data_IF_523137439584
#
_entry.id   IF_523137439584
#
_cell.length_a   1.000
_cell.length_b   1.000
_cell.length_c   1.000
_cell.angle_alpha   90.00
_cell.angle_beta   90.00
_cell.angle_gamma   90.00
#
_symmetry.space_group_name_H-M   'P 1'
#
loop_
_entity.id
_entity.type
_entity.pdbx_description
1 polymer ?
#
# COMPACT_ATOMS: atom_id res chain seq x y z
N UNK A 1 -22.24 -19.95 -3.48
CA UNK A 1 -21.67 -18.65 -4.60
C UNK A 1 -20.82 -18.21 -3.24
N UNK A 2 -19.58 -18.20 -3.28
CA UNK A 2 -18.82 -16.81 -1.88
C UNK A 2 -19.28 -15.57 -2.96
N UNK A 3 -19.46 -14.66 -2.00
CA UNK A 3 -19.38 -13.18 -2.37
C UNK A 3 -17.94 -12.42 -2.01
N UNK A 4 -17.07 -12.18 -3.55
CA UNK A 4 -16.20 -11.86 -3.75
C UNK A 4 -16.60 -10.00 -3.43
N UNK A 5 -15.50 -9.10 -3.00
CA UNK A 5 -15.58 -7.89 -2.47
C UNK A 5 -13.97 -7.67 -3.21
N UNK A 6 -14.42 -6.10 -3.95
CA UNK A 6 -13.40 -5.60 -4.39
C UNK A 6 -13.15 -4.41 -4.32
N UNK A 7 -11.94 -3.52 -4.20
CA UNK A 7 -11.35 -2.22 -3.99
C UNK A 7 -10.25 -2.29 -4.89
N UNK A 8 -10.59 -0.95 -5.73
CA UNK A 8 -9.53 -0.29 -6.87
C UNK A 8 -8.67 0.60 -6.50
N UNK A 9 -7.51 0.77 -6.02
CA UNK A 9 -6.85 1.91 -5.68
C UNK A 9 -5.73 2.04 -6.80
N UNK A 10 -5.63 3.88 -7.14
CA UNK A 10 -4.39 4.74 -7.97
C UNK A 10 -3.56 4.06 -7.35
N UNK A 11 -2.02 3.30 -7.74
CA UNK A 11 -1.19 3.59 -7.84
C UNK A 11 -0.13 3.98 -8.38
N UNK A 12 1.53 3.33 -8.60
CA UNK A 12 2.31 3.61 -9.36
C UNK A 12 2.93 1.57 -9.42
N UNK A 13 2.77 1.39 -11.34
CA UNK A 13 3.00 0.39 -11.53
C UNK A 13 4.79 0.12 -11.28
N UNK A 14 5.46 -1.22 -11.88
CA UNK A 14 6.59 -1.53 -11.87
C UNK A 14 7.97 -0.46 -12.11
N UNK A 15 7.36 0.66 -13.48
CA UNK A 15 8.30 1.72 -14.09
C UNK A 15 7.44 2.90 -13.28
N UNK A 16 7.30 2.96 -12.45
CA UNK A 16 6.66 4.02 -11.78
C UNK A 16 5.17 4.83 -12.74
N UNK A 17 4.97 3.99 -13.56
CA UNK A 17 3.42 4.86 -14.17
C UNK A 17 2.40 5.08 -13.53
N UNK A 18 1.24 5.52 -14.17
CA UNK A 18 0.03 5.29 -13.18
C UNK A 18 -0.73 3.95 -13.56
N UNK A 19 -0.86 3.70 -12.49
CA UNK A 19 -1.39 2.44 -12.82
C UNK A 19 -3.07 1.82 -11.27
N UNK A 20 -3.41 1.05 -11.78
CA UNK A 20 -4.96 0.57 -10.58
C UNK A 20 -4.22 -0.67 -10.19
N UNK A 21 -4.63 -0.92 -8.96
CA UNK A 21 -3.78 -1.60 -7.94
C UNK A 21 -5.03 -2.33 -7.47
N UNK A 22 -5.24 -3.52 -7.29
CA UNK A 22 -6.64 -4.42 -6.25
C UNK A 22 -7.01 -4.84 -5.05
N UNK A 23 -7.69 -4.69 -3.93
CA UNK A 23 -7.39 -5.18 -2.69
C UNK A 23 -8.84 -6.07 -3.22
N UNK A 24 -8.53 -7.55 -2.62
CA UNK A 24 -9.92 -8.22 -2.90
C UNK A 24 -10.34 -9.02 -1.95
N UNK A 25 -11.65 -9.82 -1.06
CA UNK A 25 -12.09 -10.60 -0.21
C UNK A 25 -12.73 -11.63 -0.59
N UNK A 26 -12.09 -12.73 -0.52
CA UNK A 26 -13.07 -13.73 -0.81
C UNK A 26 -12.65 -15.49 -0.14
N UNK A 27 -13.80 -16.09 0.57
CA UNK A 27 -13.58 -16.87 1.73
C UNK A 27 -13.10 -16.97 2.94
N UNK A 28 -12.73 -15.51 3.07
CA UNK A 28 -12.03 -14.98 4.28
C UNK A 28 -10.53 -14.98 4.14
N UNK A 29 -9.64 -14.94 3.14
CA UNK A 29 -8.38 -14.25 2.43
C UNK A 29 -8.92 -12.84 2.00
N UNK A 30 -8.09 -12.50 1.93
CA UNK A 30 -7.46 -10.89 1.82
C UNK A 30 -6.61 -10.92 0.60
N UNK A 31 -6.98 -10.96 -0.76
CA UNK A 31 -5.99 -10.56 -1.83
C UNK A 31 -5.36 -9.44 -2.26
N UNK A 32 -4.46 -8.82 -2.53
CA UNK A 32 -3.47 -8.07 -2.81
C UNK A 32 -3.00 -8.03 -4.51
N UNK A 33 -3.22 -7.47 -5.09
CA UNK A 33 -3.11 -7.32 -6.48
C UNK A 33 -2.35 -6.51 -6.63
N UNK A 34 -1.09 -5.79 -7.16
CA UNK A 34 -0.02 -5.04 -8.26
C UNK A 34 -0.87 -5.35 -9.78
N UNK A 35 -0.55 -4.03 -10.42
CA UNK A 35 -0.59 -3.60 -11.97
C UNK A 35 0.20 -4.96 -12.88
N UNK A 36 1.20 -5.48 -12.42
CA UNK A 36 2.13 -5.89 -13.34
C UNK A 36 2.70 -7.24 -12.60
N UNK A 37 2.15 -7.17 -11.32
CA UNK A 37 2.80 -8.37 -10.61
C UNK A 37 2.12 -9.76 -9.82
N UNK A 38 2.83 -10.41 -8.90
CA UNK A 38 1.78 -11.55 -7.88
C UNK A 38 0.70 -10.72 -7.06
N UNK A 39 -0.40 -11.80 -6.78
CA UNK A 39 -1.17 -11.07 -5.95
C UNK A 39 -0.53 -11.64 -4.61
N UNK A 40 -0.33 -10.98 -3.54
CA UNK A 40 -0.17 -11.85 -2.31
C UNK A 40 -1.62 -11.70 -1.41
N UNK A 41 -1.92 -13.13 -0.81
CA UNK A 41 -2.62 -13.64 0.00
C UNK A 41 -2.37 -13.70 0.93
N UNK A 42 -3.53 -13.14 2.05
CA UNK A 42 -3.29 -13.18 3.68
C UNK A 42 -4.71 -14.42 4.09
N UNK A 43 -4.41 -15.12 4.79
CA UNK A 43 -5.69 -15.76 5.80
C UNK A 43 -5.45 -15.64 6.96
N UNK A 44 -6.26 -15.59 8.08
CA UNK A 44 -6.01 -15.99 9.32
C UNK A 44 -5.11 -15.48 10.25
N UNK A 45 -4.19 -15.80 10.73
CA UNK A 45 -3.05 -14.92 11.70
C UNK A 45 -2.54 -13.97 10.67
N UNK A 46 -1.87 -14.43 9.23
CA UNK A 46 -1.31 -13.32 8.52
C UNK A 46 -2.04 -12.01 8.17
N UNK A 47 -3.68 -12.20 8.28
CA UNK A 47 -3.91 -10.94 8.30
C UNK A 47 -3.75 -10.21 9.31
N UNK A 48 -3.77 -10.31 10.59
CA UNK A 48 -3.48 -9.75 11.24
C UNK A 48 -1.82 -9.00 11.37
N UNK A 49 -1.03 -9.92 11.46
CA UNK A 49 0.24 -9.32 11.23
C UNK A 49 0.55 -8.19 10.17
N UNK A 50 -0.41 -8.68 8.77
CA UNK A 50 -0.50 -7.92 7.70
C UNK A 50 -0.26 -6.31 8.27
N UNK A 51 -1.75 -6.60 9.20
CA UNK A 51 -2.45 -5.02 9.37
C UNK A 51 -1.14 -4.27 10.01
N UNK A 52 -0.80 -4.68 11.10
CA UNK A 52 0.05 -4.20 12.01
C UNK A 52 1.54 -3.63 11.14
N UNK A 53 1.89 -4.67 10.31
CA UNK A 53 2.96 -4.24 9.35
C UNK A 53 2.67 -3.05 8.57
N UNK A 54 1.07 -2.65 8.10
CA UNK A 54 0.89 -1.85 6.97
C UNK A 54 0.51 -0.57 7.81
N UNK A 55 0.44 -0.81 9.12
CA UNK A 55 -0.09 0.69 9.70
C UNK A 55 1.47 1.33 10.46
N UNK A 56 2.60 0.44 10.72
CA UNK A 56 3.84 0.67 11.20
C UNK A 56 4.62 1.62 9.38
N UNK A 57 4.18 0.69 8.40
CA UNK A 57 4.89 1.36 7.26
C UNK A 57 4.12 2.67 6.74
N UNK A 58 2.41 2.41 7.23
CA UNK A 58 2.64 4.48 6.67
C UNK A 58 2.85 5.36 7.92
N UNK A 59 2.50 4.57 9.02
CA UNK A 59 3.31 5.75 9.87
C UNK A 59 4.47 6.69 9.78
N UNK A 60 5.84 5.70 9.17
CA UNK A 60 6.93 5.51 8.94
C UNK A 60 7.14 6.56 7.54
N UNK A 61 6.07 6.32 6.75
CA UNK A 61 6.04 7.03 5.66
C UNK A 61 5.18 8.21 5.85
N UNK A 62 4.86 8.76 7.01
CA UNK A 62 4.45 9.88 7.18
C UNK A 62 5.17 10.81 7.84
N UNK A 63 6.60 10.47 8.06
CA UNK A 63 7.32 10.62 9.28
C UNK A 63 8.99 11.35 8.22
N UNK A 64 8.87 10.24 6.83
CA UNK A 64 10.04 10.58 6.09
C UNK A 64 8.91 11.66 4.66
N UNK A 65 8.14 11.84 5.07
CA UNK A 65 6.90 13.18 3.87
C UNK A 65 7.24 14.44 5.05
N UNK A 66 7.76 14.35 6.53
CA UNK A 66 7.63 15.70 7.43
C UNK A 66 9.37 16.15 6.99
N UNK A 67 9.96 15.06 7.28
CA UNK A 67 11.67 15.18 7.27
C UNK A 67 12.29 15.74 6.01
N UNK A 68 11.42 15.37 4.40
CA UNK A 68 12.27 16.09 3.43
C UNK A 68 11.09 17.73 3.55
N UNK A 69 10.12 17.56 3.86
CA UNK A 69 9.88 19.17 3.76
C UNK A 69 10.42 19.82 4.48
N UNK A 70 10.76 19.97 5.70
CA UNK A 70 11.62 20.07 6.71
C UNK A 70 13.32 20.66 5.85
N UNK A 71 13.15 19.51 5.54
CA UNK A 71 14.88 19.80 4.98
C UNK A 71 15.08 20.79 3.42
N UNK A 72 13.68 20.63 2.91
CA UNK A 72 13.87 21.41 1.39
C UNK A 72 13.54 23.13 1.78
N UNK A 73 13.09 23.25 2.80
CA UNK A 73 13.27 25.26 3.46
C UNK A 73 14.03 26.08 3.60
N UNK A 74 15.14 24.95 3.85
CA UNK A 74 16.26 25.38 4.30
C UNK A 74 17.52 25.72 3.75
N UNK A 75 17.53 26.49 2.38
CA UNK A 75 18.47 26.55 0.99
C UNK A 75 18.04 28.09 0.06
N UNK A 76 17.87 29.01 0.72
CA UNK A 76 18.31 29.85 -0.09
C UNK A 76 19.21 31.42 0.47
N UNK A 77 20.60 31.01 0.03
CA UNK A 77 21.14 31.99 0.18
C UNK A 77 21.01 33.44 -0.63
N UNK A 78 20.96 34.79 0.22
CA UNK A 78 20.85 36.02 -0.33
C UNK A 78 22.20 36.11 -1.15
#
# INVERSE_FOLDING_TARGET
MEVRREWLLRCSDSYADRAVCEVSVSAGAVEIAGPDGPAFTFVGLEIQEFRAALDAAISQSEIDRRARHEVGDGTKPA
#
